data_IF_574196520462
#
_entry.id   IF_574196520462
#
_cell.length_a   1.000
_cell.length_b   1.000
_cell.length_c   1.000
_cell.angle_alpha   90.00
_cell.angle_beta   90.00
_cell.angle_gamma   90.00
#
_symmetry.space_group_name_H-M   'P 1'
#
loop_
_entity.id
_entity.type
_entity.pdbx_description
1 polymer ?
#
# COMPACT_ATOMS: atom_id res chain seq x y z
N UNK A 1 -20.96 -27.89 14.24
CA UNK A 1 -19.97 -27.72 13.39
C UNK A 1 -20.30 -26.43 13.24
N UNK A 2 -19.68 -25.19 13.18
CA UNK A 2 -19.76 -24.24 12.55
C UNK A 2 -19.65 -23.85 11.21
N UNK A 3 -20.71 -23.33 10.25
CA UNK A 3 -20.69 -23.44 9.28
C UNK A 3 -20.61 -22.06 8.64
N UNK A 4 -19.96 -21.86 7.49
CA UNK A 4 -19.55 -20.40 7.06
C UNK A 4 -20.28 -20.19 5.80
N UNK A 5 -20.98 -19.10 5.74
CA UNK A 5 -21.87 -18.43 5.71
C UNK A 5 -21.68 -17.94 4.59
N UNK A 6 -22.07 -16.97 3.43
CA UNK A 6 -21.59 -16.09 2.55
C UNK A 6 -21.80 -14.80 4.06
N UNK A 7 -22.31 -14.54 5.05
CA UNK A 7 -22.41 -13.61 5.98
C UNK A 7 -20.78 -13.80 6.28
N UNK A 8 -20.45 -14.60 6.30
CA UNK A 8 -19.55 -14.91 7.65
C UNK A 8 -18.41 -14.40 6.47
N UNK A 9 -17.97 -14.41 5.23
CA UNK A 9 -17.24 -14.01 4.31
C UNK A 9 -17.46 -12.45 4.32
N UNK A 10 -18.74 -11.60 4.07
CA UNK A 10 -18.89 -10.43 3.87
C UNK A 10 -18.30 -9.62 5.06
N UNK A 11 -18.38 -10.06 6.43
CA UNK A 11 -18.21 -9.65 7.32
C UNK A 11 -16.53 -9.40 7.58
N UNK A 12 -15.94 -10.73 7.24
CA UNK A 12 -14.15 -10.13 6.87
C UNK A 12 -13.77 -9.05 6.04
N UNK A 13 -14.93 -9.58 4.83
CA UNK A 13 -14.17 -8.52 3.65
C UNK A 13 -14.63 -6.69 4.68
N UNK A 14 -15.73 -6.45 4.95
CA UNK A 14 -16.04 -5.65 5.56
C UNK A 14 -15.09 -5.03 6.68
N UNK A 15 -14.45 -5.81 7.69
CA UNK A 15 -13.34 -5.51 8.12
C UNK A 15 -11.92 -5.33 7.78
N UNK A 16 -11.56 -6.16 7.27
CA UNK A 16 -10.77 -5.70 6.06
C UNK A 16 -10.45 -4.38 5.08
N UNK A 17 -11.94 -4.23 4.80
CA UNK A 17 -12.01 -2.63 4.34
C UNK A 17 -11.48 -1.37 5.18
N UNK A 18 -12.05 -1.22 6.43
CA UNK A 18 -12.25 -0.90 7.68
C UNK A 18 -10.95 -0.50 7.85
N UNK A 19 -10.29 -1.37 7.91
CA UNK A 19 -9.04 -1.45 8.47
C UNK A 19 -7.85 -0.78 7.69
N UNK A 20 -8.18 -1.03 6.46
CA UNK A 20 -7.46 -0.01 5.05
C UNK A 20 -7.97 1.51 5.11
N UNK A 21 -9.50 1.18 5.39
CA UNK A 21 -9.10 3.08 5.43
C UNK A 21 -8.99 3.58 6.45
N UNK A 22 -9.02 2.80 7.91
CA UNK A 22 -8.50 3.33 8.70
C UNK A 22 -6.64 3.38 8.80
N UNK A 23 -5.86 2.61 8.21
CA UNK A 23 -4.67 2.94 8.00
C UNK A 23 -4.27 4.06 6.89
N UNK A 24 -5.02 4.62 5.74
CA UNK A 24 -4.83 5.37 5.05
C UNK A 24 -4.87 6.77 6.22
N UNK A 25 -6.22 7.11 6.84
CA UNK A 25 -6.10 8.09 7.90
C UNK A 25 -5.25 8.20 8.79
N UNK A 26 -4.62 7.13 9.38
CA UNK A 26 -4.00 7.30 10.71
C UNK A 26 -2.87 7.61 10.03
N UNK A 27 -2.40 6.78 8.41
CA UNK A 27 -0.58 7.16 8.43
C UNK A 27 -0.57 7.57 7.08
N UNK A 28 -1.04 8.85 7.19
CA UNK A 28 -1.41 9.50 5.10
C UNK A 28 0.28 9.30 4.87
N UNK A 29 1.23 10.11 6.03
CA UNK A 29 2.38 10.64 5.97
C UNK A 29 3.43 9.59 5.53
N UNK A 30 3.16 7.95 5.38
CA UNK A 30 4.20 6.97 5.16
C UNK A 30 3.26 6.20 4.19
N UNK A 31 4.29 6.42 3.10
CA UNK A 31 3.73 5.92 1.75
C UNK A 31 3.37 4.56 1.80
N UNK A 32 4.69 4.17 2.82
CA UNK A 32 4.58 2.16 2.52
C UNK A 32 3.05 1.89 2.91
N UNK A 33 2.55 2.87 3.84
CA UNK A 33 1.81 2.47 5.15
C UNK A 33 0.12 2.69 4.22
N UNK A 34 0.33 3.52 3.31
CA UNK A 34 -0.89 3.89 2.51
C UNK A 34 -0.91 2.89 1.52
N UNK A 35 0.33 2.15 0.66
CA UNK A 35 0.48 1.71 -0.42
C UNK A 35 -0.26 -0.03 0.37
N UNK A 36 -0.03 -0.87 1.64
CA UNK A 36 -0.57 -1.48 2.21
C UNK A 36 -2.53 -1.20 2.33
N UNK A 37 -2.77 -0.18 2.91
CA UNK A 37 -3.68 -0.24 3.10
C UNK A 37 -4.43 -0.13 1.64
N UNK A 38 -4.38 0.21 0.70
CA UNK A 38 -4.85 -0.11 -0.03
C UNK A 38 -4.81 -1.71 -1.12
N UNK A 39 -3.47 -1.88 -0.52
CA UNK A 39 -3.51 -3.52 -0.63
C UNK A 39 -4.60 -4.40 0.25
N UNK A 40 -4.68 -3.73 1.34
CA UNK A 40 -5.97 -4.43 2.00
C UNK A 40 -7.28 -4.42 1.64
N UNK A 41 -7.43 -3.30 1.22
CA UNK A 41 -8.35 -2.86 0.54
C UNK A 41 -9.18 -3.64 -0.66
N UNK A 42 -8.03 -3.54 -1.55
CA UNK A 42 -8.41 -4.80 -2.98
C UNK A 42 -8.55 -6.12 -2.34
N UNK A 43 -7.65 -6.17 -1.45
CA UNK A 43 -7.85 -8.00 -0.75
C UNK A 43 -10.11 -8.25 -0.36
N UNK A 44 -10.22 -6.90 -0.08
CA UNK A 44 -11.74 -7.05 0.93
C UNK A 44 -12.43 -7.17 -0.52
N UNK A 45 -12.30 -6.57 -1.65
CA UNK A 45 -12.96 -6.46 -2.70
C UNK A 45 -12.90 -7.98 -3.37
N UNK A 46 -11.28 -8.34 -3.24
CA UNK A 46 -11.34 -9.78 -3.71
C UNK A 46 -12.12 -10.75 -2.97
N UNK A 47 -12.62 -10.92 -1.82
CA UNK A 47 -12.66 -11.75 -1.00
C UNK A 47 -14.45 -11.96 -1.29
N UNK A 48 -14.93 -10.41 -1.45
CA UNK A 48 -16.20 -10.27 -2.20
C UNK A 48 -16.33 -11.14 -3.20
N UNK A 49 -15.58 -10.61 -4.43
CA UNK A 49 -16.08 -11.35 -5.37
C UNK A 49 -15.97 -12.44 -5.79
N UNK A 50 -15.40 -12.93 -4.99
CA UNK A 50 -14.78 -14.80 -5.02
C UNK A 50 -16.22 -15.43 -4.01
N UNK A 51 -16.63 -14.64 -3.33
CA UNK A 51 -17.67 -15.39 -2.62
C UNK A 51 -18.95 -15.38 -2.90
N UNK A 52 -19.19 -14.02 -3.92
CA UNK A 52 -20.15 -14.15 -4.26
C UNK A 52 -20.26 -15.06 -5.45
N UNK A 53 -19.25 -15.17 -6.28
CA UNK A 53 -19.05 -16.60 -7.44
C UNK A 53 -19.31 -17.56 -6.95
N UNK A 54 -18.54 -17.90 -5.69
CA UNK A 54 -18.83 -19.38 -5.17
C UNK A 54 -20.77 -19.80 -4.52
N UNK A 55 -20.95 -18.62 -3.90
CA UNK A 55 -22.30 -18.88 -3.40
C UNK A 55 -23.47 -18.48 -4.69
N UNK A 56 -22.82 -17.80 -5.79
CA UNK A 56 -24.09 -17.84 -7.32
C UNK A 56 -23.83 -18.88 -7.93
N UNK A 57 -22.98 -19.88 -7.78
CA UNK A 57 -22.33 -20.95 -8.74
C UNK A 57 -22.12 -20.38 -9.99
N UNK A 58 -21.23 -19.48 -10.32
CA UNK A 58 -20.96 -18.85 -11.73
C UNK A 58 -19.24 -19.19 -11.54
N UNK A 59 -18.69 -18.16 -12.23
CA UNK A 59 -17.24 -17.65 -12.69
C UNK A 59 -17.01 -16.41 -13.01
N UNK A 60 -18.16 -15.91 -12.71
CA UNK A 60 -17.98 -13.88 -13.40
C UNK A 60 -16.99 -14.03 -12.28
N UNK A 61 -17.29 -13.83 -10.41
CA UNK A 61 -16.92 -13.51 -9.66
C UNK A 61 -15.20 -13.70 -9.89
N UNK A 62 -14.98 -15.12 -9.53
CA UNK A 62 -13.70 -15.42 -10.10
C UNK A 62 -13.15 -14.84 -11.10
N UNK A 63 -13.55 -14.67 -12.22
CA UNK A 63 -12.52 -14.10 -13.21
C UNK A 63 -12.31 -12.59 -13.36
N UNK A 64 -13.36 -11.71 -12.49
CA UNK A 64 -13.39 -10.25 -11.83
C UNK A 64 -11.96 -10.48 -10.96
N UNK A 65 -12.20 -11.45 -9.97
CA UNK A 65 -10.83 -11.43 -9.22
C UNK A 65 -9.49 -11.82 -9.78
N UNK A 66 -9.23 -12.30 -11.15
CA UNK A 66 -7.73 -12.17 -11.36
C UNK A 66 -7.53 -11.01 -11.92
N UNK A 67 -8.94 -10.21 -12.19
CA UNK A 67 -8.50 -8.83 -13.17
C UNK A 67 -8.33 -7.88 -11.92
N UNK A 68 -8.56 -8.18 -10.59
CA UNK A 68 -8.17 -7.41 -9.55
C UNK A 68 -6.64 -7.82 -9.02
N UNK A 69 -6.59 -9.26 -9.31
CA UNK A 69 -4.95 -9.72 -8.88
C UNK A 69 -4.03 -8.90 -9.69
N UNK A 70 -4.86 -8.75 -11.15
CA UNK A 70 -3.94 -8.28 -11.81
C UNK A 70 -3.50 -6.57 -11.64
N UNK A 71 -4.83 -5.95 -11.59
CA UNK A 71 -4.51 -4.18 -10.80
C UNK A 71 -3.39 -4.50 -9.81
N UNK A 72 -3.89 -5.45 -8.98
CA UNK A 72 -3.05 -5.07 -7.84
C UNK A 72 -1.43 -5.52 -7.64
N UNK A 73 -1.28 -6.49 -8.58
CA UNK A 73 0.33 -6.65 -8.80
C UNK A 73 0.95 -5.37 -10.00
N UNK A 74 -0.05 -5.04 -10.24
CA UNK A 74 0.49 -3.51 -11.20
C UNK A 74 0.66 -2.28 -10.39
N UNK A 75 -0.02 -2.58 -9.78
CA UNK A 75 0.08 -1.27 -8.29
C UNK A 75 1.22 -1.57 -7.45
N UNK A 76 1.58 -2.79 -6.97
CA UNK A 76 2.48 -3.30 -6.16
C UNK A 76 3.89 -2.63 -7.24
N UNK A 77 3.96 -3.18 -8.23
CA UNK A 77 5.35 -2.93 -9.23
C UNK A 77 5.50 -1.65 -9.21
N UNK A 78 4.52 -0.48 -9.74
CA UNK A 78 4.33 0.63 -9.71
C UNK A 78 5.07 1.47 -8.28
N UNK A 79 4.84 0.80 -7.37
CA UNK A 79 4.45 1.46 -6.64
C UNK A 79 6.34 0.55 -5.35
N UNK A 80 6.45 -0.12 -6.03
CA UNK A 80 7.43 -0.76 -5.58
C UNK A 80 8.93 0.39 -6.49
N UNK A 81 8.64 0.40 -7.75
CA UNK A 81 9.69 1.63 -8.17
C UNK A 81 9.86 2.78 -7.62
N UNK A 82 8.56 3.41 -7.09
CA UNK A 82 8.42 4.64 -6.31
C UNK A 82 8.96 5.03 -5.65
N UNK A 83 9.33 3.29 -4.56
CA UNK A 83 9.57 3.81 -3.18
C UNK A 83 11.18 3.25 -3.20
N UNK A 84 11.23 2.58 -4.10
CA UNK A 84 12.97 2.60 -4.29
C UNK A 84 13.56 3.75 -4.76
N UNK A 85 12.83 4.64 -5.83
CA UNK A 85 13.53 5.87 -6.11
C UNK A 85 13.69 7.01 -5.08
N UNK A 86 11.99 6.76 -4.42
CA UNK A 86 11.80 7.98 -3.19
C UNK A 86 13.18 7.56 -2.26
N UNK A 87 13.09 6.53 -1.66
CA UNK A 87 13.97 5.93 -0.56
C UNK A 87 15.55 6.11 -1.29
N UNK A 88 15.76 6.04 -2.31
CA UNK A 88 17.43 6.57 -3.21
C UNK A 88 17.59 7.81 -2.81
N UNK A 89 16.56 8.27 -2.80
CA UNK A 89 16.61 9.98 -2.88
C UNK A 89 17.43 10.48 -1.23
N UNK A 90 16.13 9.87 -0.46
CA UNK A 90 15.83 10.04 0.40
C UNK A 90 17.11 9.73 1.65
N UNK A 91 17.86 8.60 1.31
CA UNK A 91 18.84 7.95 1.12
C UNK A 91 20.49 9.17 1.30
N UNK A 92 20.25 10.07 0.12
CA UNK A 92 20.88 10.82 -0.27
C UNK A 92 20.95 11.52 0.59
N UNK A 93 19.69 12.43 0.98
CA UNK A 93 19.34 13.28 1.90
C UNK A 93 19.78 13.37 3.06
N UNK A 94 19.53 12.21 3.30
CA UNK A 94 19.99 11.81 4.95
C UNK A 94 21.20 11.33 4.97
N UNK A 95 21.92 11.01 3.93
CA UNK A 95 23.39 11.22 4.30
C UNK A 95 24.03 12.47 4.32
N UNK A 96 23.54 13.40 3.33
CA UNK A 96 24.05 14.89 3.29
C UNK A 96 23.86 15.53 4.56
N UNK A 97 22.63 15.41 5.15
CA UNK A 97 21.99 15.63 6.93
C UNK A 97 22.90 15.12 7.63
N UNK A 98 23.30 14.52 7.81
CA UNK A 98 24.50 13.72 8.80
C UNK A 98 25.57 14.58 8.02
N UNK A 99 25.85 14.65 7.27
CA UNK A 99 27.79 15.13 6.68
C UNK A 99 26.99 16.56 7.22
N UNK A 100 26.09 17.29 7.38
CA UNK A 100 25.96 18.50 7.42
C UNK A 100 26.23 18.63 8.94
N UNK A 101 25.69 17.47 10.21
CA UNK A 101 25.81 18.02 11.16
C UNK A 101 26.59 17.60 11.67
N UNK A 102 28.10 16.62 11.12
CA UNK A 102 29.23 16.45 11.06
C UNK A 102 29.90 17.91 11.04
N UNK A 103 29.71 18.36 9.85
CA UNK A 103 30.68 19.32 9.37
C UNK A 103 29.78 20.48 10.01
N UNK A 104 29.04 20.24 10.61
CA UNK A 104 28.45 21.63 10.97
C UNK A 104 28.97 22.46 10.85
N UNK A 105 29.12 23.38 10.56
CA UNK A 105 29.66 24.62 10.05
C UNK A 105 29.84 24.90 8.67
N UNK A 106 29.72 24.12 7.68
CA UNK A 106 30.17 23.99 6.75
C UNK A 106 29.15 24.65 5.71
N UNK A 107 29.03 25.33 5.49
CA UNK A 107 28.04 26.15 4.81
C UNK A 107 27.26 25.73 3.50
N UNK A 108 28.65 25.58 2.58
CA UNK A 108 29.01 25.14 1.53
C UNK A 108 27.73 23.49 1.65
N UNK A 109 28.16 22.59 2.30
CA UNK A 109 27.19 21.61 2.16
C UNK A 109 25.86 22.02 2.65
N UNK A 110 25.40 23.10 3.40
CA UNK A 110 24.33 23.25 3.66
C UNK A 110 23.49 24.18 2.32
N UNK A 111 24.17 24.43 1.71
CA UNK A 111 23.49 25.23 0.83
C UNK A 111 23.46 24.01 -0.58
N UNK A 112 24.67 23.07 -0.54
CA UNK A 112 24.14 22.06 -1.19
C UNK A 112 22.88 21.84 -0.91
N UNK A 113 22.69 21.31 0.21
CA UNK A 113 21.30 20.77 0.93
C UNK A 113 20.16 21.29 0.70
N UNK A 114 20.08 22.39 0.58
CA UNK A 114 19.01 23.51 0.22
C UNK A 114 18.55 22.89 -1.15
N UNK A 115 18.67 21.90 -1.80
CA UNK A 115 18.33 21.65 -2.92
C UNK A 115 16.48 20.64 -2.71
N UNK A 116 16.17 21.06 -2.87
CA UNK A 116 14.90 20.03 -2.60
C UNK A 116 14.86 19.25 -3.28
N UNK A 117 14.90 18.55 -3.22
CA UNK A 117 14.50 18.07 -4.23
C UNK A 117 13.09 17.64 -3.90
#
# INVERSE_FOLDING_TARGET
MFELTLNHYLAVSAMLFALGIFGIFLNRKNVITILMSIELMLLAVNINMVAFSAYSGNLEGQIFSLFILTVAAAEAAIGLAILVVFFRNRGSIAVEDVNILKGEGSSCIRLSFSFPF
#
